data_IF_322263744269
#
_entry.id   IF_322263744269
#
_cell.length_a   1.000
_cell.length_b   1.000
_cell.length_c   1.000
_cell.angle_alpha   90.00
_cell.angle_beta   90.00
_cell.angle_gamma   90.00
#
_symmetry.space_group_name_H-M   'P 1'
#
loop_
_entity.id
_entity.type
_entity.pdbx_description
1 polymer ?
2 non-polymer ?
3 water ?
#
# COMPACT_ATOMS: atom_id res chain seq x y z
N UNK A 1 5.23 22.52 6.17
CA UNK A 1 4.38 22.04 5.09
C UNK A 1 4.16 20.52 5.11
N UNK A 2 4.08 19.91 3.93
CA UNK A 2 4.05 18.44 3.85
C UNK A 2 5.45 17.84 4.03
N UNK A 3 5.47 16.60 4.54
CA UNK A 3 6.72 15.90 4.82
C UNK A 3 7.36 15.23 3.61
N UNK A 4 7.89 16.06 2.69
CA UNK A 4 8.48 15.57 1.44
C UNK A 4 9.75 14.81 1.70
N UNK A 5 10.53 15.26 2.67
CA UNK A 5 11.77 14.58 2.99
C UNK A 5 11.48 13.16 3.46
N UNK A 6 10.48 13.01 4.33
CA UNK A 6 10.14 11.66 4.83
C UNK A 6 9.67 10.78 3.69
N UNK A 7 8.76 11.30 2.85
CA UNK A 7 8.23 10.49 1.76
C UNK A 7 9.33 10.01 0.82
N UNK A 8 10.35 10.86 0.59
CA UNK A 8 11.42 10.52 -0.33
C UNK A 8 12.27 9.37 0.21
N UNK A 9 12.65 9.46 1.48
CA UNK A 9 13.39 8.39 2.14
C UNK A 9 12.64 7.07 2.10
N UNK A 10 11.31 7.10 2.23
CA UNK A 10 10.56 5.84 2.15
C UNK A 10 10.59 5.31 0.71
N UNK A 11 10.50 6.22 -0.27
CA UNK A 11 10.44 5.80 -1.66
C UNK A 11 11.77 5.19 -2.08
N UNK A 12 12.86 5.84 -1.68
CA UNK A 12 14.20 5.44 -2.07
C UNK A 12 14.51 4.01 -1.65
N UNK A 13 14.20 3.67 -0.41
CA UNK A 13 14.66 2.40 0.17
C UNK A 13 13.57 1.35 0.26
N UNK A 14 12.30 1.74 0.12
CA UNK A 14 11.24 0.78 0.43
C UNK A 14 10.18 0.70 -0.64
N UNK A 15 10.46 1.12 -1.88
CA UNK A 15 9.49 0.88 -2.92
C UNK A 15 10.12 0.20 -4.12
N UNK A 16 9.26 -0.53 -4.84
CA UNK A 16 9.65 -1.21 -6.06
C UNK A 16 8.46 -1.13 -7.00
N UNK A 17 8.74 -1.27 -8.30
CA UNK A 17 7.69 -1.43 -9.31
C UNK A 17 7.25 -2.89 -9.34
N UNK A 18 5.97 -3.15 -9.11
CA UNK A 18 5.42 -4.51 -9.16
C UNK A 18 4.49 -4.59 -10.35
N UNK A 19 4.51 -5.73 -11.04
CA UNK A 19 3.72 -5.93 -12.24
C UNK A 19 3.13 -7.33 -12.20
N UNK A 20 1.79 -7.38 -12.26
CA UNK A 20 0.98 -8.57 -12.34
C UNK A 20 0.27 -8.51 -13.68
N UNK A 21 -0.64 -9.45 -13.90
CA UNK A 21 -1.41 -9.42 -15.13
C UNK A 21 -2.43 -8.30 -15.13
N UNK A 22 -2.64 -7.64 -14.00
CA UNK A 22 -3.58 -6.54 -13.95
C UNK A 22 -2.92 -5.21 -14.29
N UNK A 23 -1.59 -5.16 -14.35
CA UNK A 23 -0.90 -3.95 -14.68
C UNK A 23 0.23 -3.68 -13.69
N UNK A 24 0.65 -2.43 -13.65
CA UNK A 24 1.75 -2.03 -12.80
C UNK A 24 1.20 -1.32 -11.58
N UNK A 25 1.89 -1.49 -10.46
CA UNK A 25 1.51 -0.91 -9.17
C UNK A 25 2.78 -0.51 -8.46
N UNK A 26 2.73 0.62 -7.75
CA UNK A 26 3.71 0.88 -6.71
C UNK A 26 3.61 -0.18 -5.61
N UNK A 27 4.75 -0.72 -5.15
CA UNK A 27 4.69 -1.73 -4.10
C UNK A 27 5.59 -1.31 -2.94
N UNK A 28 5.03 -1.27 -1.73
CA UNK A 28 5.77 -0.86 -0.54
C UNK A 28 6.38 -2.08 0.11
N UNK A 29 7.70 -2.12 0.27
CA UNK A 29 8.33 -3.17 1.05
C UNK A 29 8.35 -2.75 2.50
N UNK A 30 7.99 -3.68 3.40
CA UNK A 30 7.76 -3.36 4.80
C UNK A 30 8.92 -3.87 5.68
N UNK A 31 9.35 -5.10 5.47
CA UNK A 31 10.50 -5.61 6.23
C UNK A 31 10.93 -6.92 5.59
N UNK A 32 12.19 -7.27 5.79
CA UNK A 32 12.74 -8.51 5.25
C UNK A 32 12.39 -8.68 3.79
N UNK A 33 11.60 -9.68 3.41
CA UNK A 33 11.19 -9.77 2.02
C UNK A 33 9.69 -9.68 1.88
N UNK A 34 9.05 -8.97 2.81
CA UNK A 34 7.59 -8.85 2.88
C UNK A 34 7.20 -7.45 2.41
N UNK A 35 6.20 -7.38 1.51
CA UNK A 35 5.74 -6.15 0.87
C UNK A 35 4.21 -6.19 0.82
N UNK A 36 3.62 -5.08 0.43
CA UNK A 36 2.18 -4.96 0.27
C UNK A 36 1.82 -4.49 -1.13
N UNK A 37 0.62 -4.87 -1.55
CA UNK A 37 0.11 -4.43 -2.84
C UNK A 37 -1.42 -4.46 -2.79
N UNK A 38 -2.12 -3.55 -3.48
CA UNK A 38 -3.59 -3.62 -3.52
C UNK A 38 -4.08 -5.00 -3.94
N UNK A 39 -5.08 -5.52 -3.21
CA UNK A 39 -5.64 -6.83 -3.56
C UNK A 39 -6.17 -6.86 -4.99
N UNK A 40 -6.64 -5.73 -5.53
CA UNK A 40 -7.06 -5.68 -6.93
C UNK A 40 -5.97 -6.07 -7.93
N UNK A 41 -4.70 -6.04 -7.54
CA UNK A 41 -3.66 -6.45 -8.49
C UNK A 41 -3.69 -7.95 -8.80
N UNK A 42 -4.41 -8.77 -8.02
CA UNK A 42 -4.60 -10.18 -8.37
C UNK A 42 -3.27 -10.93 -8.47
N UNK A 43 -2.45 -10.80 -7.41
CA UNK A 43 -1.15 -11.49 -7.37
C UNK A 43 -1.31 -12.99 -7.53
N UNK A 44 -0.42 -13.62 -8.30
CA UNK A 44 -0.43 -15.08 -8.42
C UNK A 44 0.79 -15.71 -7.77
N UNK A 45 1.45 -16.66 -8.43
CA UNK A 45 2.59 -17.33 -7.79
C UNK A 45 3.93 -16.81 -8.30
N UNK A 46 3.91 -15.89 -9.26
CA UNK A 46 5.07 -15.11 -9.61
C UNK A 46 4.63 -13.68 -9.89
N UNK A 47 5.56 -12.75 -9.72
CA UNK A 47 5.30 -11.34 -9.94
C UNK A 47 6.59 -10.75 -10.48
N UNK A 48 6.46 -9.68 -11.29
CA UNK A 48 7.61 -8.94 -11.78
C UNK A 48 7.92 -7.84 -10.77
N UNK A 49 9.16 -7.84 -10.29
CA UNK A 49 9.66 -6.80 -9.40
C UNK A 49 10.78 -6.05 -10.14
N UNK A 50 10.57 -4.76 -10.44
CA UNK A 50 11.56 -3.99 -11.24
C UNK A 50 11.94 -4.75 -12.48
N UNK A 51 10.91 -5.27 -13.13
CA UNK A 51 10.91 -6.05 -14.36
C UNK A 51 11.60 -7.39 -14.25
N UNK A 52 11.92 -7.83 -13.03
CA UNK A 52 12.57 -9.12 -12.79
C UNK A 52 11.54 -10.07 -12.24
N UNK A 53 11.41 -11.24 -12.86
CA UNK A 53 10.37 -12.16 -12.45
C UNK A 53 10.74 -12.83 -11.13
N UNK A 54 9.77 -12.88 -10.21
CA UNK A 54 10.08 -13.20 -8.82
C UNK A 54 9.01 -14.15 -8.31
N UNK A 55 9.44 -15.18 -7.59
CA UNK A 55 8.51 -16.12 -6.97
C UNK A 55 7.77 -15.44 -5.81
N UNK A 56 6.44 -15.54 -5.81
CA UNK A 56 5.64 -15.10 -4.68
C UNK A 56 5.50 -16.29 -3.73
N UNK A 57 6.24 -16.26 -2.62
CA UNK A 57 6.27 -17.38 -1.68
C UNK A 57 5.01 -17.46 -0.83
N UNK A 58 4.41 -16.32 -0.50
CA UNK A 58 3.19 -16.34 0.27
C UNK A 58 2.41 -15.11 -0.14
N UNK A 59 1.09 -15.17 -0.07
CA UNK A 59 0.27 -14.01 -0.41
C UNK A 59 -0.98 -14.10 0.44
N UNK A 60 -1.32 -13.01 1.14
CA UNK A 60 -2.44 -13.03 2.07
C UNK A 60 -3.30 -11.80 1.81
N UNK A 61 -4.47 -12.00 1.21
CA UNK A 61 -5.44 -10.93 0.98
C UNK A 61 -6.16 -10.64 2.28
N UNK A 62 -5.92 -9.48 2.88
CA UNK A 62 -6.42 -9.25 4.23
C UNK A 62 -7.92 -8.98 4.18
N UNK A 63 -8.65 -9.58 5.12
CA UNK A 63 -10.06 -9.29 5.35
C UNK A 63 -10.30 -9.17 6.85
N UNK A 64 -11.36 -8.45 7.24
CA UNK A 64 -11.60 -8.23 8.67
C UNK A 64 -12.57 -9.29 9.19
N UNK A 65 -12.94 -9.15 10.45
CA UNK A 65 -13.72 -10.26 11.03
C UNK A 65 -15.16 -10.28 10.51
N UNK A 66 -15.63 -9.25 9.79
CA UNK A 66 -16.91 -9.31 9.08
C UNK A 66 -16.79 -10.03 7.75
N UNK A 67 -15.63 -10.62 7.48
CA UNK A 67 -15.28 -11.14 6.14
C UNK A 67 -15.46 -10.07 5.06
N UNK A 68 -15.00 -8.87 5.34
CA UNK A 68 -15.02 -7.80 4.34
C UNK A 68 -13.60 -7.53 3.85
N UNK A 69 -13.46 -7.39 2.54
CA UNK A 69 -12.20 -6.97 1.90
C UNK A 69 -11.58 -5.78 2.63
N UNK A 70 -10.28 -5.88 2.93
CA UNK A 70 -9.50 -4.71 3.37
C UNK A 70 -8.66 -4.11 2.25
N UNK A 71 -8.60 -4.75 1.07
CA UNK A 71 -7.87 -4.31 -0.12
C UNK A 71 -6.35 -4.35 -0.01
N UNK A 72 -5.78 -4.81 1.11
CA UNK A 72 -4.35 -5.03 1.27
C UNK A 72 -4.06 -6.50 1.02
N UNK A 73 -3.07 -6.78 0.18
CA UNK A 73 -2.47 -8.12 0.11
C UNK A 73 -1.02 -8.04 0.56
N UNK A 74 -0.63 -8.90 1.47
CA UNK A 74 0.74 -8.95 1.94
C UNK A 74 1.43 -10.07 1.18
N UNK A 75 2.60 -9.79 0.60
CA UNK A 75 3.34 -10.82 -0.14
C UNK A 75 4.70 -11.04 0.52
N UNK A 76 5.19 -12.28 0.39
CA UNK A 76 6.55 -12.68 0.73
C UNK A 76 7.20 -13.07 -0.57
N UNK A 77 8.37 -12.52 -0.84
CA UNK A 77 8.94 -12.57 -2.18
C UNK A 77 10.27 -13.32 -2.14
N UNK A 78 10.58 -14.07 -3.21
CA UNK A 78 11.87 -14.75 -3.21
C UNK A 78 12.87 -13.81 -3.92
N UNK A 79 13.61 -13.04 -3.14
CA UNK A 79 14.61 -12.16 -3.69
C UNK A 79 15.69 -11.94 -2.64
N UNK A 80 16.86 -11.53 -3.12
CA UNK A 80 18.03 -11.47 -2.25
C UNK A 80 18.04 -10.23 -1.37
N UNK A 81 17.66 -9.07 -1.91
CA UNK A 81 17.61 -7.84 -1.12
C UNK A 81 16.60 -7.98 0.03
N UNK A 82 17.01 -7.53 1.21
CA UNK A 82 16.11 -7.31 2.34
C UNK A 82 15.63 -5.86 2.32
N UNK A 83 14.35 -5.64 2.65
CA UNK A 83 13.81 -4.29 2.81
C UNK A 83 14.22 -3.73 4.16
N UNK A 84 14.55 -2.44 4.19
CA UNK A 84 14.66 -1.74 5.47
C UNK A 84 13.39 -1.94 6.28
N UNK A 85 13.55 -2.22 7.58
CA UNK A 85 12.40 -2.50 8.43
C UNK A 85 11.74 -1.20 8.80
N UNK A 86 10.54 -0.96 8.27
CA UNK A 86 9.84 0.29 8.52
C UNK A 86 8.61 0.08 9.39
N UNK A 87 8.49 -1.09 10.03
CA UNK A 87 7.31 -1.34 10.83
C UNK A 87 7.16 -0.29 11.91
N UNK A 88 8.26 0.22 12.46
CA UNK A 88 8.09 1.22 13.52
C UNK A 88 7.52 2.54 12.99
N UNK A 89 7.43 2.75 11.66
CA UNK A 89 6.73 3.91 11.13
C UNK A 89 5.27 3.67 10.91
N UNK A 90 4.76 2.45 11.27
CA UNK A 90 3.35 2.21 10.99
C UNK A 90 2.49 2.66 12.15
N UNK A 91 1.32 3.22 11.86
CA UNK A 91 0.39 3.58 12.92
C UNK A 91 -0.12 2.37 13.71
N UNK A 92 -0.28 2.60 14.99
CA UNK A 92 -0.88 1.57 15.82
C UNK A 92 -2.38 1.48 15.63
N UNK A 93 -3.07 2.61 15.54
CA UNK A 93 -4.51 2.64 15.46
C UNK A 93 -5.00 3.37 14.22
N UNK A 94 -6.30 3.20 13.91
CA UNK A 94 -6.99 4.11 13.00
C UNK A 94 -6.89 5.56 13.47
N UNK A 95 -6.80 6.49 12.52
CA UNK A 95 -6.61 7.90 12.86
C UNK A 95 -6.89 8.77 11.63
N UNK A 96 -7.11 10.07 11.86
CA UNK A 96 -7.04 11.03 10.78
C UNK A 96 -5.69 11.71 10.82
N UNK A 97 -5.34 12.39 9.70
CA UNK A 97 -4.00 12.90 9.53
C UNK A 97 -4.06 14.22 8.81
N UNK A 98 -3.04 15.02 9.04
CA UNK A 98 -2.90 16.31 8.35
C UNK A 98 -1.84 16.24 7.26
N UNK A 99 -2.17 16.86 6.12
CA UNK A 99 -1.19 17.29 5.12
C UNK A 99 -0.31 16.11 4.65
N UNK A 100 -0.98 15.08 4.14
CA UNK A 100 -0.26 13.86 3.77
C UNK A 100 0.33 13.97 2.36
N UNK A 101 1.31 13.10 2.08
CA UNK A 101 1.90 12.98 0.75
C UNK A 101 1.60 11.60 0.19
N UNK A 102 1.23 11.55 -1.09
CA UNK A 102 1.05 10.34 -1.88
C UNK A 102 2.20 10.22 -2.87
N UNK A 103 2.91 9.09 -2.81
CA UNK A 103 4.19 8.93 -3.48
C UNK A 103 4.12 7.72 -4.40
N UNK A 104 4.46 7.90 -5.69
CA UNK A 104 4.29 6.86 -6.71
C UNK A 104 5.65 6.44 -7.24
N UNK A 105 5.79 5.13 -7.51
CA UNK A 105 7.01 4.53 -8.12
C UNK A 105 6.54 3.48 -9.12
N UNK A 106 6.38 3.87 -10.38
CA UNK A 106 6.02 2.97 -11.47
C UNK A 106 7.03 3.16 -12.59
N UNK A 107 6.90 2.38 -13.67
CA UNK A 107 7.78 2.63 -14.83
C UNK A 107 7.49 3.99 -15.44
N UNK A 108 6.21 4.35 -15.58
CA UNK A 108 5.80 5.63 -16.14
C UNK A 108 6.21 6.79 -15.24
N UNK A 109 6.11 6.58 -13.92
CA UNK A 109 6.43 7.61 -12.93
C UNK A 109 7.40 7.02 -11.91
N UNK A 110 8.70 7.08 -12.19
CA UNK A 110 9.68 6.42 -11.31
C UNK A 110 9.80 7.08 -9.94
N UNK A 111 9.55 8.39 -9.81
CA UNK A 111 9.15 8.88 -8.50
C UNK A 111 8.49 10.24 -8.61
N UNK A 112 7.36 10.34 -7.95
CA UNK A 112 6.48 11.48 -8.08
C UNK A 112 5.77 11.62 -6.76
N UNK A 113 5.58 12.87 -6.35
CA UNK A 113 5.01 13.15 -5.04
C UNK A 113 3.83 14.07 -5.20
N UNK A 114 2.73 13.73 -4.53
CA UNK A 114 1.49 14.49 -4.63
C UNK A 114 1.03 14.84 -3.23
N UNK A 115 1.02 16.11 -2.84
CA UNK A 115 0.42 16.48 -1.54
C UNK A 115 -1.09 16.34 -1.64
N UNK A 116 -1.69 15.47 -0.81
CA UNK A 116 -3.11 15.23 -0.94
C UNK A 116 -3.95 15.99 0.09
N UNK A 117 -3.32 16.69 1.03
CA UNK A 117 -4.08 17.44 2.06
C UNK A 117 -4.46 16.55 3.25
N UNK A 118 -5.62 16.85 3.84
CA UNK A 118 -6.04 16.10 5.01
C UNK A 118 -6.56 14.73 4.64
N UNK A 119 -6.36 13.79 5.56
CA UNK A 119 -6.75 12.41 5.36
C UNK A 119 -7.70 12.06 6.49
N UNK A 120 -8.89 11.59 6.16
CA UNK A 120 -9.85 11.24 7.19
C UNK A 120 -10.11 9.73 7.21
N UNK A 121 -10.34 9.22 8.42
CA UNK A 121 -10.82 7.86 8.62
C UNK A 121 -12.19 7.74 7.96
N UNK A 122 -12.25 7.20 6.75
CA UNK A 122 -13.50 7.18 5.98
C UNK A 122 -14.40 5.99 6.36
N UNK A 123 -13.81 4.82 6.57
CA UNK A 123 -14.56 3.60 6.94
C UNK A 123 -14.97 2.79 5.70
N UNK A 124 -16.29 2.58 5.53
CA UNK A 124 -16.82 1.79 4.43
C UNK A 124 -16.70 2.50 3.09
N UNK A 125 -16.32 1.73 2.06
CA UNK A 125 -16.23 2.20 0.68
C UNK A 125 -16.65 1.07 -0.24
N UNK A 126 -17.58 1.35 -1.15
CA UNK A 126 -17.94 0.42 -2.22
C UNK A 126 -16.90 0.61 -3.32
N UNK A 127 -15.87 -0.22 -3.28
CA UNK A 127 -14.70 -0.01 -4.13
C UNK A 127 -14.90 -0.77 -5.43
N UNK A 128 -15.19 -0.04 -6.51
CA UNK A 128 -15.51 -0.68 -7.77
C UNK A 128 -16.40 -1.89 -7.57
N UNK A 129 -17.46 -1.74 -6.76
CA UNK A 129 -18.41 -2.81 -6.53
C UNK A 129 -18.05 -3.86 -5.47
N UNK A 130 -16.92 -3.70 -4.77
CA UNK A 130 -16.57 -4.62 -3.68
C UNK A 130 -16.64 -3.87 -2.37
N UNK A 131 -17.49 -4.26 -1.42
CA UNK A 131 -17.44 -3.61 -0.11
C UNK A 131 -16.06 -3.73 0.50
N UNK A 132 -15.60 -2.66 1.13
CA UNK A 132 -14.23 -2.61 1.64
C UNK A 132 -14.28 -1.82 2.94
N UNK A 133 -13.41 -2.16 3.89
CA UNK A 133 -13.39 -1.47 5.15
C UNK A 133 -12.03 -0.83 5.40
N UNK A 134 -12.00 0.00 6.44
CA UNK A 134 -10.78 0.60 6.94
C UNK A 134 -10.15 1.54 5.91
N UNK A 135 -10.96 2.35 5.29
CA UNK A 135 -10.51 3.18 4.17
C UNK A 135 -10.20 4.58 4.67
N UNK A 136 -9.13 5.16 4.13
CA UNK A 136 -8.76 6.56 4.36
C UNK A 136 -9.12 7.36 3.12
N UNK A 137 -9.56 8.61 3.32
CA UNK A 137 -10.05 9.49 2.27
C UNK A 137 -9.30 10.83 2.26
N UNK A 138 -8.94 11.25 1.05
CA UNK A 138 -8.42 12.58 0.80
C UNK A 138 -9.19 13.20 -0.35
N UNK A 139 -9.33 14.53 -0.27
CA UNK A 139 -9.96 15.31 -1.33
C UNK A 139 -8.91 15.72 -2.34
N UNK A 140 -8.56 14.77 -3.21
CA UNK A 140 -7.61 15.07 -4.22
C UNK A 140 -8.03 14.24 -5.41
N UNK A 141 -7.98 14.80 -6.62
CA UNK A 141 -8.31 14.03 -7.84
C UNK A 141 -7.20 13.06 -8.25
N UNK A 142 -7.05 11.96 -7.51
CA UNK A 142 -6.07 10.94 -7.87
C UNK A 142 -6.53 10.19 -9.10
N UNK A 143 -5.59 9.46 -9.72
CA UNK A 143 -5.91 8.87 -11.00
C UNK A 143 -5.39 7.44 -11.14
N UNK A 144 -6.01 6.72 -12.07
CA UNK A 144 -5.42 5.51 -12.62
C UNK A 144 -3.91 5.66 -12.79
N UNK A 145 -3.18 4.65 -12.33
CA UNK A 145 -1.74 4.66 -12.36
C UNK A 145 -1.11 4.92 -11.01
N UNK A 146 -1.88 5.39 -10.04
CA UNK A 146 -1.36 5.66 -8.70
C UNK A 146 -1.70 4.58 -7.66
N UNK A 147 -2.39 3.51 -8.04
CA UNK A 147 -2.63 2.47 -7.02
C UNK A 147 -1.34 1.80 -6.55
N UNK A 148 -1.30 1.53 -5.25
CA UNK A 148 -0.09 1.12 -4.56
C UNK A 148 0.69 2.27 -4.00
N UNK A 149 0.42 3.50 -4.47
CA UNK A 149 1.12 4.69 -4.02
C UNK A 149 1.13 4.84 -2.51
N UNK A 150 2.26 5.21 -1.95
CA UNK A 150 2.43 5.23 -0.50
C UNK A 150 1.86 6.53 0.03
N UNK A 151 1.08 6.47 1.11
CA UNK A 151 0.55 7.68 1.75
C UNK A 151 1.27 7.84 3.08
N UNK A 152 1.92 8.99 3.25
CA UNK A 152 2.70 9.31 4.46
C UNK A 152 2.33 10.67 5.01
N UNK A 153 2.64 10.84 6.29
CA UNK A 153 2.93 12.09 6.97
C UNK A 153 4.33 11.90 7.55
N UNK A 154 4.95 12.97 8.04
CA UNK A 154 6.24 12.75 8.68
C UNK A 154 6.12 11.72 9.80
N UNK A 155 7.05 10.77 9.80
CA UNK A 155 7.12 9.73 10.79
C UNK A 155 6.14 8.60 10.61
N UNK A 156 5.17 8.70 9.69
CA UNK A 156 4.19 7.62 9.64
C UNK A 156 3.86 7.24 8.21
N UNK A 157 3.86 5.93 7.95
CA UNK A 157 3.36 5.35 6.72
C UNK A 157 1.96 4.82 7.01
N UNK A 158 0.94 5.43 6.40
CA UNK A 158 -0.43 5.22 6.87
C UNK A 158 -1.31 4.44 5.91
N UNK A 159 -0.92 4.29 4.64
CA UNK A 159 -1.82 3.61 3.72
C UNK A 159 -1.20 3.44 2.36
N UNK A 160 -1.88 2.66 1.53
CA UNK A 160 -1.55 2.58 0.11
C UNK A 160 -2.80 2.91 -0.69
N UNK A 161 -2.60 3.66 -1.78
CA UNK A 161 -3.70 4.18 -2.57
C UNK A 161 -4.44 3.05 -3.30
N UNK A 162 -5.77 3.07 -3.28
CA UNK A 162 -6.47 1.97 -3.94
C UNK A 162 -7.61 2.43 -4.82
N UNK A 163 -8.04 3.69 -4.71
CA UNK A 163 -9.24 4.07 -5.47
C UNK A 163 -9.49 5.58 -5.50
N UNK A 164 -10.46 5.97 -6.31
CA UNK A 164 -10.71 7.38 -6.54
C UNK A 164 -11.88 7.58 -7.47
N UNK A 165 -12.59 8.68 -7.36
CA UNK A 165 -13.76 8.91 -8.20
C UNK A 165 -13.63 10.15 -9.07
N UNK A 166 -12.41 10.68 -9.22
CA UNK A 166 -12.16 11.93 -9.92
C UNK A 166 -12.15 13.13 -9.00
N UNK A 167 -12.68 13.01 -7.80
CA UNK A 167 -12.70 14.09 -6.82
C UNK A 167 -12.02 13.75 -5.52
N UNK A 168 -12.22 12.52 -5.01
CA UNK A 168 -11.62 12.07 -3.76
C UNK A 168 -10.66 10.95 -4.08
N UNK A 169 -9.64 10.78 -3.24
CA UNK A 169 -8.77 9.62 -3.28
C UNK A 169 -8.99 8.75 -2.04
N UNK A 170 -8.75 7.44 -2.18
CA UNK A 170 -8.95 6.49 -1.09
C UNK A 170 -7.75 5.56 -0.96
N UNK A 171 -7.32 5.38 0.30
CA UNK A 171 -6.22 4.48 0.65
C UNK A 171 -6.72 3.41 1.62
N UNK A 172 -6.12 2.23 1.52
CA UNK A 172 -6.31 1.17 2.51
C UNK A 172 -5.34 1.38 3.66
N UNK A 173 -5.85 1.37 4.90
CA UNK A 173 -4.99 1.58 6.07
C UNK A 173 -3.88 0.55 6.14
N UNK A 174 -2.73 0.96 6.67
CA UNK A 174 -1.72 0.05 7.15
C UNK A 174 -1.66 0.24 8.65
N UNK A 175 -1.76 -0.87 9.40
CA UNK A 175 -1.66 -0.90 10.86
C UNK A 175 -0.44 -1.71 11.28
N UNK A 176 0.21 -1.25 12.33
CA UNK A 176 1.40 -1.95 12.80
C UNK A 176 1.12 -3.44 13.08
N UNK A 177 -0.04 -3.76 13.66
CA UNK A 177 -0.27 -5.17 14.01
C UNK A 177 -0.49 -6.05 12.78
N UNK A 178 -0.48 -5.49 11.56
CA UNK A 178 -0.53 -6.35 10.37
C UNK A 178 0.78 -7.11 10.17
N UNK A 179 1.88 -6.68 10.79
CA UNK A 179 3.21 -7.18 10.42
C UNK A 179 4.01 -7.73 11.59
N UNK A 180 3.36 -8.06 12.70
CA UNK A 180 4.08 -8.58 13.84
C UNK A 180 4.23 -10.09 13.74
N UNK A 181 5.32 -10.60 14.31
CA UNK A 181 5.60 -12.04 14.34
C UNK A 181 4.83 -12.78 15.45
N UNK A 183 0.94 -16.96 15.13
CA UNK A 183 1.40 -18.29 15.55
C UNK A 183 1.19 -19.33 14.43
N UNK A 184 0.69 -20.52 14.81
CA UNK A 184 0.53 -21.65 13.88
C UNK A 184 -0.88 -21.62 13.27
N UNK A 185 -0.97 -21.30 11.99
CA UNK A 185 -2.26 -21.08 11.33
C UNK A 185 -2.22 -21.62 9.91
N UNK A 186 -3.13 -22.54 9.59
CA UNK A 186 -3.34 -22.95 8.20
C UNK A 186 -4.16 -21.86 7.52
N UNK A 187 -3.53 -21.03 6.68
CA UNK A 187 -4.20 -19.86 6.14
C UNK A 187 -4.47 -19.95 4.63
N UNK A 188 -4.23 -21.10 3.99
CA UNK A 188 -4.68 -21.36 2.62
C UNK A 188 -5.49 -22.68 2.50
X LIG B 1 -11.91 2.67 -8.41
X LIG B 1 -11.55 1.23 -8.72
X LIG B 1 -11.18 3.46 -7.83
X LIG B 1 -10.17 0.82 -8.24
X LIG B 1 -9.86 -0.63 -8.60
X LIG B 1 -10.64 -1.66 -7.81
X LIG B 1 -10.28 -2.02 -6.49
X LIG B 1 -10.98 -3.00 -5.77
X LIG B 1 -12.06 -3.63 -6.37
X LIG B 1 -12.46 -3.31 -7.66
X LIG B 1 -11.75 -2.33 -8.37
X LIG B 1 -8.11 2.20 -8.46
X LIG B 1 -7.17 2.96 -9.27
X LIG B 1 -7.09 4.39 -8.83
X LIG B 1 -8.35 5.20 -9.14
X LIG B 1 -8.27 6.70 -8.80
X LIG B 1 -9.00 7.37 -9.71
X LIG B 1 -7.69 7.19 -7.84
X LIG B 1 -5.76 2.36 -9.23
X LIG B 1 -5.62 1.07 -10.03
X LIG B 1 -5.56 1.38 -11.51
X LIG B 1 -6.32 0.50 -12.20
X LIG B 1 -4.93 2.30 -12.02
X LIG B 1 -9.19 1.66 -9.07
X LIG B 1 -9.44 1.81 -10.26
X LIG B 1 -6.28 -0.88 -11.73
X LIG B 1 -6.51 -1.87 -12.86
X LIG B 1 -13.33 3.10 -8.81
X LIG B 1 -13.76 4.12 -7.88
X LIG B 1 -14.70 3.78 -6.95
X LIG B 1 -15.22 2.70 -6.85
X LIG B 1 -13.41 3.49 -10.28
X LIG B 1 -14.44 4.60 -10.46
X LIG B 1 -12.76 -4.58 -5.69
X LIG B 1 -12.09 3.99 -10.76
X LIG B 1 -9.64 6.56 -10.74
X LIG B 1 -8.89 5.21 -10.61
X LIG B 1 -15.15 4.84 -6.00
X LIG B 1 -16.24 4.77 -5.07
X LIG B 1 -16.22 6.01 -4.49
X LIG B 1 -15.23 6.74 -5.04
X LIG B 1 -14.55 5.99 -5.98
X LIG B 1 -17.01 6.69 -3.43
X LIG B 1 -11.64 1.08 -9.79
X LIG B 1 -12.31 0.59 -8.25
X LIG B 1 -10.07 0.98 -7.16
X LIG B 1 -8.78 -0.80 -8.47
X LIG B 1 -10.07 -0.77 -9.67
X LIG B 1 -9.43 -1.53 -6.02
X LIG B 1 -10.70 -3.28 -4.75
X LIG B 1 -13.31 -3.83 -8.09
X LIG B 1 -12.07 -2.08 -9.38
X LIG B 1 -7.94 2.07 -7.48
X LIG B 1 -7.58 2.87 -10.28
X LIG B 1 -6.91 4.41 -7.75
X LIG B 1 -6.22 4.86 -9.30
X LIG B 1 -9.13 4.81 -8.48
X LIG B 1 -9.10 8.38 -9.65
X LIG B 1 -5.08 3.09 -9.66
X LIG B 1 -4.71 0.53 -9.75
X LIG B 1 -6.46 0.40 -9.83
X LIG B 1 -7.04 -0.98 -10.96
X LIG B 1 -5.30 -1.03 -11.27
X LIG B 1 -6.15 -2.85 -12.56
X LIG B 1 -7.58 -1.91 -13.08
X LIG B 1 -5.97 -1.53 -13.74
X LIG B 1 -14.02 2.27 -8.67
X LIG B 1 -13.37 5.05 -7.92
X LIG B 1 -13.70 2.59 -10.84
X LIG B 1 -14.04 5.54 -10.06
X LIG B 1 -15.36 4.34 -9.93
X LIG B 1 -14.66 4.73 -11.53
X LIG B 1 -12.22 4.55 -11.70
X LIG B 1 -11.41 3.16 -10.94
X LIG B 1 -11.64 4.65 -10.01
X LIG B 1 -10.70 6.46 -10.55
X LIG B 1 -9.49 7.02 -11.73
X LIG B 1 -9.57 4.39 -10.79
X LIG B 1 -8.08 5.15 -11.34
X LIG B 1 -16.90 3.93 -4.88
X LIG B 1 -18.06 6.43 -3.50
X LIG B 1 -16.65 6.41 -2.43
X LIG B 1 -16.92 7.78 -3.53
#
# INVERSE_FOLDING_TARGET
>A
GPGFDFAQAIMKKNTVVARTEKGEFTMLGVHDRVAVIPTHASVGETIYINDVETKVLDACALRDLTDTNLEITIVKLDRNQKFRDIRHFLPRYEDDYNDAVLSVHTSKFPNMYIPVGQVTNYGFLNLGGTPTHRILMYNFPTRAGQCGGVVTTTGKVIGIHVGGNGAQGFAAMLLHSYFTDTQKHHHHHH
>B hetero
1 AG7 C01 C02 O03 C04 C05 C06 C07 C08 C09 C10 C11 N12 C13 C14 C15 C16 N17 O18 C19 C20 C21 O22 O23 C47 O48 C50 C53 C57 N58 C59 O60 C78 C81 F1 C82 C83 C84 C1 C2 C3 O4 N5 C4 H2 H3 H27 H28 H29 H30 H31 H33 H34 H49 H91 H35 H36 H94 H39 H191 H41 H42 H51 H52 H53 H54 H56 H77 H61 H79 H82 H84 H85 H86 H87 H88 H89 H90 H92 H93 H8 H5 H6 H7
#
